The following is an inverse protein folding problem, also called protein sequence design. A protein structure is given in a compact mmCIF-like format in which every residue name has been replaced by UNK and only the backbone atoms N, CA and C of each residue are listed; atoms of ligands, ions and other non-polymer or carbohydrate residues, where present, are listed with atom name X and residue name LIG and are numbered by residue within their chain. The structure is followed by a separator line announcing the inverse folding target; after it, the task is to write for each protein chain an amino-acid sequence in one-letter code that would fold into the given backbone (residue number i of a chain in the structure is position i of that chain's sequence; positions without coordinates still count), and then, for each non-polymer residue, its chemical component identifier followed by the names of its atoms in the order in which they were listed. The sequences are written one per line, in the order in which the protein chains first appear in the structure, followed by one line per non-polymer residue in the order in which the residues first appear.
data_IF_144534424123
#
_entry.id   IF_144534424123
#
_cell.length_a   1.000
_cell.length_b   1.000
_cell.length_c   1.000
_cell.angle_alpha   90.00
_cell.angle_beta   90.00
_cell.angle_gamma   90.00
#
_symmetry.space_group_name_H-M   'P 1'
#
loop_
_entity.id
_entity.type
_entity.pdbx_description
1 polymer ?
#
# COMPACT_ATOMS: atom_id res chain seq x y z
N UNK A 1 30.06 26.95 -62.72
CA UNK A 1 30.20 27.41 -61.12
C UNK A 1 29.24 28.77 -62.05
N UNK A 2 27.62 28.41 -61.16
CA UNK A 2 26.72 29.50 -60.68
C UNK A 2 25.36 28.76 -61.16
N UNK A 3 24.65 29.13 -59.67
CA UNK A 3 23.00 29.29 -59.77
C UNK A 3 22.90 29.67 -58.20
N UNK A 4 22.83 30.71 -57.33
CA UNK A 4 21.71 31.95 -57.47
C UNK A 4 20.63 31.02 -56.49
N UNK A 5 20.32 32.33 -55.17
CA UNK A 5 19.68 31.80 -54.70
C UNK A 5 18.44 32.24 -54.59
N UNK A 6 17.26 31.40 -54.20
CA UNK A 6 16.12 32.71 -53.88
C UNK A 6 15.58 32.30 -52.42
N UNK A 7 15.34 33.44 -51.68
CA UNK A 7 14.65 33.20 -50.22
C UNK A 7 13.22 33.09 -49.99
N UNK A 8 12.79 32.38 -49.15
CA UNK A 8 11.52 32.41 -48.41
C UNK A 8 10.91 31.08 -48.06
N UNK A 9 10.51 31.35 -46.96
CA UNK A 9 8.86 31.05 -46.02
C UNK A 9 9.53 30.42 -44.06
N UNK A 10 9.30 31.70 -43.87
CA UNK A 10 9.20 31.53 -42.25
C UNK A 10 7.82 30.40 -42.05
N UNK A 11 8.14 29.55 -41.80
CA UNK A 11 6.65 28.49 -40.87
C UNK A 11 6.83 28.13 -39.53
N UNK A 12 6.35 29.46 -38.55
CA UNK A 12 6.18 29.53 -37.24
C UNK A 12 5.26 28.26 -37.57
N UNK A 13 4.88 26.97 -36.98
CA UNK A 13 4.38 26.72 -35.99
C UNK A 13 5.01 25.44 -35.60
N UNK A 14 3.72 25.98 -33.94
CA UNK A 14 3.54 25.15 -32.74
C UNK A 14 4.44 24.34 -31.90
N UNK A 15 4.53 25.21 -31.07
CA UNK A 15 5.50 24.02 -29.95
C UNK A 15 4.30 23.05 -29.59
N UNK A 16 3.99 22.16 -29.98
CA UNK A 16 3.01 20.80 -29.37
C UNK A 16 3.78 20.64 -27.98
N UNK A 17 3.75 21.13 -26.54
CA UNK A 17 4.17 20.35 -25.93
C UNK A 17 2.82 18.98 -25.50
N UNK A 18 3.51 18.04 -25.82
CA UNK A 18 2.88 16.85 -25.27
C UNK A 18 3.50 16.72 -24.19
N UNK A 19 2.31 17.50 -22.92
CA UNK A 19 1.83 16.73 -22.00
C UNK A 19 1.67 15.44 -21.92
N UNK A 20 2.74 14.54 -21.89
CA UNK A 20 2.45 13.42 -21.41
C UNK A 20 1.62 12.93 -20.14
N UNK A 21 0.54 12.92 -20.16
CA UNK A 21 -0.33 12.51 -19.04
C UNK A 21 0.64 11.67 -18.24
N UNK A 22 1.24 11.83 -17.47
CA UNK A 22 2.15 10.60 -16.33
C UNK A 22 0.52 10.10 -16.02
N UNK A 23 0.22 8.79 -15.30
CA UNK A 23 -0.35 8.48 -14.01
C UNK A 23 -0.07 8.40 -13.42
N UNK A 24 0.14 9.31 -12.88
CA UNK A 24 0.41 10.54 -11.42
C UNK A 24 -0.65 9.51 -10.63
N UNK A 25 0.14 8.74 -10.05
CA UNK A 25 -0.32 8.29 -8.60
C UNK A 25 -1.56 8.87 -8.08
N UNK A 26 -2.41 8.65 -8.34
CA UNK A 26 -3.95 9.36 -6.76
C UNK A 26 -3.73 7.66 -6.09
N UNK A 27 -2.80 7.73 -4.89
CA UNK A 27 -3.06 6.99 -3.72
C UNK A 27 -4.02 8.15 -2.85
N UNK A 28 -5.22 7.69 -2.78
CA UNK A 28 -6.12 8.41 -2.26
C UNK A 28 -7.59 8.42 -2.88
N UNK A 29 -8.70 7.46 -2.18
CA UNK A 29 -10.06 7.78 -1.67
C UNK A 29 -11.10 8.34 -2.77
N UNK A 30 -11.54 7.27 -3.47
CA UNK A 30 -13.38 7.42 -3.26
C UNK A 30 -14.44 6.21 -3.71
N UNK A 31 -14.71 5.08 -2.80
CA UNK A 31 -15.44 4.23 -3.71
C UNK A 31 -15.75 3.38 -2.07
N UNK A 32 -16.33 3.35 -1.33
CA UNK A 32 -16.73 2.72 0.13
C UNK A 32 -15.33 2.79 0.96
N UNK A 33 -15.96 3.47 2.45
CA UNK A 33 -15.68 3.72 3.28
C UNK A 33 -15.37 2.53 3.89
N UNK A 34 -13.77 1.96 4.13
CA UNK A 34 -14.15 0.57 4.46
C UNK A 34 -13.78 0.95 6.22
N UNK A 35 -14.78 -0.13 7.11
CA UNK A 35 -15.29 -0.42 8.39
C UNK A 35 -13.93 -0.24 9.28
N UNK A 36 -13.62 0.26 9.91
CA UNK A 36 -12.56 0.44 11.23
C UNK A 36 -12.43 -1.26 11.90
N UNK A 37 -11.03 -1.77 12.27
CA UNK A 37 -10.76 -2.36 13.19
C UNK A 37 -10.65 -2.29 14.29
N UNK A 38 -11.13 -3.47 14.72
CA UNK A 38 -10.84 -3.73 16.06
C UNK A 38 -9.70 -2.79 17.15
N UNK A 39 -10.32 -2.77 18.44
CA UNK A 39 -9.01 -2.04 19.32
C UNK A 39 -7.75 -2.73 19.11
N UNK A 40 -6.91 -2.38 19.19
CA UNK A 40 -5.42 -3.07 18.98
C UNK A 40 -5.02 -3.94 20.33
N UNK A 41 -4.76 -5.07 20.30
CA UNK A 41 -4.96 -5.62 21.29
C UNK A 41 -3.66 -5.86 21.69
N UNK A 42 -3.98 -5.94 23.20
CA UNK A 42 -2.49 -5.91 23.90
C UNK A 42 -1.98 -7.39 24.61
N UNK A 43 -1.09 -7.56 23.21
CA UNK A 43 -0.17 -8.94 23.14
C UNK A 43 0.92 -8.72 22.98
N UNK A 44 1.78 -8.50 23.72
CA UNK A 44 3.18 -7.71 23.84
C UNK A 44 4.25 -8.95 23.08
N UNK A 45 3.87 -10.48 23.18
CA UNK A 45 4.77 -11.19 23.20
C UNK A 45 5.31 -12.03 21.89
N UNK A 46 5.04 -11.48 20.75
CA UNK A 46 5.11 -12.55 19.12
C UNK A 46 6.28 -11.64 18.22
N UNK A 47 6.93 -10.69 18.46
CA UNK A 47 7.05 -10.37 16.75
C UNK A 47 8.03 -10.86 16.08
N UNK A 48 8.91 -11.82 16.65
CA UNK A 48 9.27 -12.68 15.94
C UNK A 48 8.72 -13.61 15.44
N UNK A 49 7.41 -14.13 15.66
CA UNK A 49 6.59 -15.01 15.08
C UNK A 49 6.09 -14.12 13.67
N UNK A 50 5.49 -13.15 14.26
CA UNK A 50 4.92 -12.33 13.24
C UNK A 50 5.86 -11.52 12.75
N UNK A 51 6.98 -11.48 12.47
CA UNK A 51 7.45 -11.43 11.38
C UNK A 51 7.76 -12.33 10.20
N UNK A 52 7.81 -13.79 10.90
CA UNK A 52 7.86 -15.28 9.99
C UNK A 52 6.75 -15.03 9.38
N UNK A 53 5.27 -14.98 9.61
CA UNK A 53 4.27 -14.66 9.05
C UNK A 53 3.70 -14.08 8.24
N UNK A 54 4.26 -12.46 8.29
CA UNK A 54 4.11 -11.20 7.50
C UNK A 54 5.21 -10.51 6.97
N UNK A 55 6.09 -10.79 7.37
CA UNK A 55 7.39 -10.60 6.86
C UNK A 55 7.37 -9.54 6.78
N UNK A 56 6.89 -8.24 7.48
CA UNK A 56 7.08 -7.65 8.18
C UNK A 56 8.05 -6.98 9.74
N UNK A 57 9.32 -6.09 9.46
CA UNK A 57 9.74 -5.98 10.34
C UNK A 57 9.51 -6.60 11.66
N UNK A 58 9.28 -7.35 12.65
CA UNK A 58 8.50 -7.84 13.91
C UNK A 58 8.60 -6.33 14.93
N UNK A 59 9.28 -5.63 15.04
CA UNK A 59 9.37 -4.42 16.03
C UNK A 59 8.03 -3.24 15.22
N UNK A 60 7.92 -3.66 14.01
CA UNK A 60 6.96 -2.43 13.69
C UNK A 60 5.73 -3.04 14.23
N UNK A 61 5.55 -4.19 13.93
CA UNK A 61 3.86 -4.70 14.21
C UNK A 61 4.07 -4.98 15.60
N UNK A 62 2.32 -3.66 16.08
CA UNK A 62 1.95 -3.66 17.39
C UNK A 62 1.45 -4.87 17.85
N UNK A 63 0.86 -5.05 16.98
CA UNK A 63 0.10 -6.53 17.20
C UNK A 63 -0.85 -7.52 15.68
N UNK A 64 -1.06 -8.75 16.10
CA UNK A 64 -2.23 -9.78 14.93
C UNK A 64 -3.05 -10.23 15.86
N UNK A 65 -4.53 -9.84 15.35
CA UNK A 65 -5.20 -9.81 15.83
C UNK A 65 -6.84 -10.77 15.29
N UNK A 66 -7.80 -11.30 15.63
CA UNK A 66 -8.50 -11.99 14.55
C UNK A 66 -8.13 -13.21 14.52
N UNK A 67 -8.77 -14.14 13.91
CA UNK A 67 -8.69 -15.40 12.91
C UNK A 67 -8.40 -15.97 11.79
N UNK A 68 -8.07 -17.09 11.42
CA UNK A 68 -7.37 -17.42 10.50
C UNK A 68 -8.35 -17.21 8.87
N UNK A 69 -9.38 -16.76 8.78
CA UNK A 69 -10.01 -16.26 8.08
C UNK A 69 -10.60 -14.67 7.92
N UNK A 70 -10.43 -13.98 9.06
CA UNK A 70 -10.96 -12.62 9.21
C UNK A 70 -9.56 -11.90 10.37
N UNK A 71 -8.57 -11.57 9.55
CA UNK A 71 -7.25 -10.91 10.63
C UNK A 71 -7.09 -9.30 10.13
N UNK A 72 -6.31 -8.78 11.50
CA UNK A 72 -5.52 -7.53 11.41
C UNK A 72 -4.66 -7.30 12.00
N UNK A 73 -3.54 -7.16 11.10
CA UNK A 73 -2.38 -6.61 11.35
C UNK A 73 -2.09 -5.09 11.61
N UNK A 74 -1.49 -4.99 12.76
CA UNK A 74 -1.46 -3.23 13.53
C UNK A 74 0.09 -3.16 13.70
N UNK A 75 -0.18 -1.80 12.76
CA UNK A 75 1.55 -1.69 12.53
C UNK A 75 2.12 -0.24 12.70
N UNK A 76 3.10 -0.20 13.17
CA UNK A 76 3.41 1.30 12.91
C UNK A 76 3.83 2.39 11.34
N UNK A 77 3.55 2.63 10.37
CA UNK A 77 3.66 2.74 9.19
C UNK A 77 4.88 3.47 9.03
N UNK A 78 5.82 4.37 10.25
CA UNK A 78 6.79 5.11 10.24
C UNK A 78 8.22 4.14 9.87
N UNK A 79 7.83 3.21 10.91
CA UNK A 79 9.38 2.05 10.83
C UNK A 79 8.94 0.97 9.92
N UNK A 80 7.57 0.43 9.38
CA UNK A 80 7.49 -0.65 8.63
C UNK A 80 8.29 -0.40 7.17
N UNK A 81 8.69 -1.49 6.79
CA UNK A 81 9.00 -1.93 5.42
C UNK A 81 8.06 -1.40 4.43
N UNK A 82 7.82 -0.52 3.77
CA UNK A 82 6.55 -0.53 2.63
C UNK A 82 6.49 -2.09 1.89
N UNK A 83 7.80 -2.13 1.58
CA UNK A 83 7.40 -3.43 0.49
C UNK A 83 7.11 -4.56 1.14
N UNK A 84 7.15 -4.48 2.37
CA UNK A 84 6.46 -5.61 3.61
C UNK A 84 5.08 -5.78 3.47
N UNK A 85 4.66 -4.59 3.58
CA UNK A 85 3.09 -4.06 3.75
C UNK A 85 2.12 -4.65 2.77
N UNK A 86 2.80 -4.67 1.66
CA UNK A 86 1.91 -5.00 0.02
C UNK A 86 1.97 -6.47 0.02
N UNK A 87 3.19 -7.13 0.31
CA UNK A 87 2.98 -8.60 0.47
C UNK A 87 2.62 -9.27 1.62
N UNK A 88 2.14 -8.57 3.07
CA UNK A 88 2.34 -9.48 4.13
C UNK A 88 0.92 -9.92 3.96
N UNK A 89 -0.11 -9.45 3.66
CA UNK A 89 -1.49 -10.45 3.39
C UNK A 89 -1.71 -11.68 3.12
N UNK A 90 -1.40 -11.36 1.93
CA UNK A 90 -0.79 -12.87 1.29
C UNK A 90 0.00 -14.05 2.00
N UNK A 91 1.11 -13.42 2.93
CA UNK A 91 1.78 -14.16 3.63
C UNK A 91 1.19 -14.69 5.19
N UNK A 92 0.47 -13.64 5.74
CA UNK A 92 -0.54 -14.32 6.92
C UNK A 92 -1.35 -14.98 6.23
N UNK A 93 -1.99 -15.05 5.51
CA UNK A 93 -2.73 -16.00 4.23
C UNK A 93 -2.28 -17.33 4.81
N UNK A 94 -0.66 -17.50 3.80
CA UNK A 94 -0.57 -18.42 3.42
C UNK A 94 0.21 -19.21 4.98
N UNK A 95 0.58 -18.59 6.45
CA UNK A 95 1.16 -18.86 7.27
C UNK A 95 0.04 -19.78 7.91
N UNK A 96 -1.63 -19.24 7.14
CA UNK A 96 -2.51 -20.00 7.81
C UNK A 96 -2.76 -21.03 6.83
N UNK A 97 -2.58 -21.53 6.30
CA UNK A 97 -2.66 -22.86 4.89
C UNK A 97 -3.30 -21.77 3.74
N UNK A 98 -4.14 -20.71 3.89
CA UNK A 98 -5.11 -20.17 3.10
C UNK A 98 -4.47 -18.98 2.12
N UNK A 99 -5.44 -18.86 1.01
CA UNK A 99 -5.25 -18.03 0.11
C UNK A 99 -5.97 -16.59 0.40
N UNK A 100 -5.07 -15.20 -0.27
CA UNK A 100 -5.58 -14.12 0.51
C UNK A 100 -7.08 -14.05 -0.33
N UNK A 101 -7.74 -13.55 -0.20
CA UNK A 101 -8.93 -13.48 -0.92
C UNK A 101 -9.20 -11.48 -0.89
N UNK A 102 -8.67 -11.10 -0.17
CA UNK A 102 -8.90 -9.15 0.01
C UNK A 102 -8.19 -8.89 1.55
N UNK A 103 -7.65 -7.45 0.73
CA UNK A 103 -7.29 -6.89 1.82
C UNK A 103 -7.42 -5.27 1.74
N UNK A 104 -7.61 -4.72 2.91
CA UNK A 104 -7.65 -3.01 2.94
C UNK A 104 -6.94 -2.23 3.73
N UNK A 105 -6.45 -1.09 4.00
CA UNK A 105 -5.51 -0.65 4.86
C UNK A 105 -7.40 0.63 5.59
N UNK A 106 -6.65 0.49 6.75
CA UNK A 106 -7.83 1.26 7.98
C UNK A 106 -7.26 1.69 8.87
N UNK A 107 -7.82 2.31 9.93
CA UNK A 107 -7.40 2.58 11.38
C UNK A 107 -8.36 1.86 12.58
N UNK A 108 -7.72 2.24 13.38
CA UNK A 108 -7.92 0.90 14.79
C UNK A 108 -9.25 1.98 15.39
N UNK A 109 -9.92 1.24 15.73
CA UNK A 109 -11.38 1.68 16.37
C UNK A 109 -11.45 2.28 17.74
N UNK A 110 -10.31 2.22 18.32
CA UNK A 110 -9.62 2.74 19.77
C UNK A 110 -8.91 4.35 19.16
N UNK A 111 -8.78 4.31 18.03
CA UNK A 111 -7.75 5.55 17.83
C UNK A 111 -6.42 5.57 18.51
N UNK A 112 -5.80 4.24 17.76
CA UNK A 112 -4.19 4.07 18.75
C UNK A 112 -3.06 5.02 17.84
N UNK A 113 -2.66 5.86 18.60
CA UNK A 113 -1.91 7.13 18.22
C UNK A 113 -0.91 6.30 17.54
N UNK A 114 -0.13 6.92 15.91
CA UNK A 114 0.61 6.32 15.20
C UNK A 114 0.30 4.99 14.35
N UNK A 115 -0.61 3.88 14.45
CA UNK A 115 -1.17 2.59 14.52
C UNK A 115 -1.83 2.89 13.11
N UNK A 116 -1.42 2.03 12.07
CA UNK A 116 -2.36 1.62 11.13
C UNK A 116 -2.92 -0.07 10.95
N UNK A 117 -3.99 -0.32 10.49
CA UNK A 117 -4.33 -1.59 10.11
C UNK A 117 -3.90 -2.44 8.71
N UNK A 118 -3.77 -3.18 8.36
CA UNK A 118 -4.17 -3.75 7.63
C UNK A 118 -5.32 -5.25 7.74
N UNK A 119 -5.98 -5.11 7.19
CA UNK A 119 -7.27 -5.41 7.74
C UNK A 119 -7.44 -6.53 6.19
N UNK A 120 -7.44 -8.73 6.88
CA UNK A 120 -7.08 -9.10 5.76
C UNK A 120 -8.50 -10.06 5.94
N UNK A 121 -8.68 -10.42 4.86
CA UNK A 121 -9.71 -11.82 4.81
C UNK A 121 -8.94 -12.79 3.63
N UNK A 122 -9.10 -14.16 4.43
CA UNK A 122 -8.46 -15.64 3.27
C UNK A 122 -9.39 -16.39 3.56
N UNK A 123 -9.19 -17.12 2.22
CA UNK A 123 -10.01 -18.15 2.07
C UNK A 123 -9.26 -19.53 2.12
#
# INVERSE_FOLDING_TARGET
MKRVIPVLAVSALMLGGCAMEMPGVTAGESGAQHPLAPPVPQNVRAHALWQKQTGINGDSIAAIGGDTSQAYIYYDPIVANQAALAAAPAKLCASYGKQLASSYTTLPQDGEPGVKVIAVTCH
#
